data_IF_989914304186
#
_entry.id   IF_989914304186
#
_cell.length_a   1.000
_cell.length_b   1.000
_cell.length_c   1.000
_cell.angle_alpha   90.00
_cell.angle_beta   90.00
_cell.angle_gamma   90.00
#
_symmetry.space_group_name_H-M   'P 1'
#
loop_
_entity.id
_entity.type
_entity.pdbx_description
1 polymer ?
#
# COMPACT_ATOMS: atom_id res chain seq x y z
N UNK A 1 -35.41 21.52 -3.40
CA UNK A 1 -36.50 20.48 -3.73
C UNK A 1 -36.02 19.04 -3.85
N UNK A 2 -36.63 18.06 -3.72
CA UNK A 2 -36.26 16.42 -4.13
C UNK A 2 -38.01 16.00 -5.01
N UNK A 3 -37.42 15.50 -5.58
CA UNK A 3 -38.75 14.07 -6.40
C UNK A 3 -38.29 13.38 -6.29
N UNK A 4 -38.70 12.20 -5.81
CA UNK A 4 -37.66 10.48 -5.58
C UNK A 4 -39.76 9.78 -6.13
N UNK A 5 -39.60 9.10 -6.98
CA UNK A 5 -40.28 8.28 -7.71
C UNK A 5 -39.44 6.62 -7.36
N UNK A 6 -39.86 5.39 -6.39
CA UNK A 6 -39.17 4.39 -6.75
C UNK A 6 -40.74 3.23 -5.73
N UNK A 7 -40.13 2.29 -5.76
CA UNK A 7 -41.14 1.10 -5.68
C UNK A 7 -39.53 0.04 -5.20
N UNK A 8 -40.26 -0.75 -4.27
CA UNK A 8 -39.74 -2.05 -3.58
C UNK A 8 -40.20 -2.86 -3.37
N UNK A 9 -39.89 -4.15 -3.49
CA UNK A 9 -40.14 -5.51 -2.65
C UNK A 9 -39.42 -5.15 -1.71
N UNK A 10 -40.09 -6.46 -0.43
CA UNK A 10 -39.67 -5.52 1.13
C UNK A 10 -38.94 -6.50 1.18
N UNK A 11 -38.44 -7.48 0.56
CA UNK A 11 -37.12 -8.20 0.41
C UNK A 11 -35.57 -7.21 -0.31
N UNK A 12 -36.01 -6.39 -1.19
CA UNK A 12 -35.64 -5.88 -2.27
C UNK A 12 -34.91 -6.39 -2.76
N UNK A 13 -35.86 -7.85 -3.42
CA UNK A 13 -35.34 -9.00 -4.33
C UNK A 13 -35.40 -7.99 -5.78
N UNK A 14 -36.52 -7.22 -5.66
CA UNK A 14 -36.57 -6.12 -6.81
C UNK A 14 -36.78 -4.74 -6.16
N UNK A 15 -35.94 -3.38 -7.20
CA UNK A 15 -36.57 -2.23 -6.87
C UNK A 15 -35.99 -1.53 -8.16
N UNK A 16 -36.87 -0.12 -7.91
CA UNK A 16 -36.54 0.50 -8.64
C UNK A 16 -36.62 2.16 -8.88
N UNK A 17 -35.57 2.65 -8.71
CA UNK A 17 -35.56 3.89 -8.04
C UNK A 17 -35.19 5.03 -9.09
N UNK A 18 -36.22 6.34 -9.16
CA UNK A 18 -35.51 7.40 -9.94
C UNK A 18 -35.94 8.56 -9.04
N UNK A 19 -35.00 9.22 -8.87
CA UNK A 19 -34.62 10.14 -7.92
C UNK A 19 -33.66 11.62 -8.74
N UNK A 20 -34.16 12.68 -8.31
CA UNK A 20 -33.35 13.63 -8.18
C UNK A 20 -33.97 14.97 -7.41
N UNK A 21 -32.71 15.61 -7.29
CA UNK A 21 -32.88 16.80 -6.63
C UNK A 21 -31.68 17.39 -5.68
N UNK A 22 -31.93 17.61 -4.68
CA UNK A 22 -31.21 18.53 -3.62
C UNK A 22 -31.14 17.86 -2.24
N UNK A 23 -30.34 17.43 -2.13
CA UNK A 23 -29.61 17.22 -0.81
C UNK A 23 -28.82 18.29 0.42
N UNK A 24 -28.94 18.12 1.87
CA UNK A 24 -27.99 19.18 2.40
C UNK A 24 -27.30 18.05 3.52
N UNK A 25 -26.33 17.86 4.07
CA UNK A 25 -25.66 17.52 4.48
C UNK A 25 -25.88 15.79 4.85
N UNK A 26 -25.87 15.33 3.37
CA UNK A 26 -26.18 14.03 2.79
C UNK A 26 -25.37 12.72 3.81
N UNK A 27 -25.50 11.79 4.91
CA UNK A 27 -24.90 10.73 5.52
C UNK A 27 -25.49 9.95 4.90
N UNK A 28 -24.45 8.67 4.26
CA UNK A 28 -24.76 7.43 3.98
C UNK A 28 -24.29 6.48 4.79
N UNK A 29 -23.41 6.84 5.82
CA UNK A 29 -22.70 6.21 7.28
C UNK A 29 -21.06 5.57 6.48
N UNK A 30 -20.99 6.43 5.97
CA UNK A 30 -19.06 5.89 5.21
C UNK A 30 -18.80 7.27 5.66
N UNK A 31 -17.95 7.60 6.84
CA UNK A 31 -17.18 9.00 7.52
C UNK A 31 -16.46 9.43 6.09
N UNK A 32 -15.60 8.70 5.68
CA UNK A 32 -15.24 9.88 4.30
C UNK A 32 -16.48 9.78 3.72
N UNK A 33 -16.96 9.21 2.71
CA UNK A 33 -18.30 9.91 2.13
C UNK A 33 -19.30 10.74 2.55
N UNK A 34 -19.58 10.71 3.78
CA UNK A 34 -20.34 11.49 4.51
C UNK A 34 -19.64 12.60 4.73
N UNK A 35 -18.10 13.54 4.36
CA UNK A 35 -17.56 14.34 4.39
C UNK A 35 -17.71 15.08 3.09
N UNK A 36 -17.21 13.86 2.13
CA UNK A 36 -17.44 14.83 0.73
C UNK A 36 -18.79 14.99 0.48
N UNK A 37 -20.02 14.52 0.98
CA UNK A 37 -21.37 14.62 0.96
C UNK A 37 -22.18 15.74 1.72
N UNK A 38 -20.97 16.10 2.30
CA UNK A 38 -21.57 17.40 3.43
C UNK A 38 -22.07 18.58 3.14
N UNK A 39 -22.77 19.61 3.24
CA UNK A 39 -23.58 20.59 2.76
C UNK A 39 -24.50 20.38 1.19
N UNK A 40 -25.12 21.60 0.64
CA UNK A 40 -25.50 21.35 -0.35
C UNK A 40 -25.33 20.36 -1.61
N UNK A 41 -25.84 19.11 -1.83
CA UNK A 41 -25.42 18.27 -2.82
C UNK A 41 -26.26 18.13 -3.84
N UNK A 42 -26.32 17.93 -4.98
CA UNK A 42 -27.36 17.76 -6.03
C UNK A 42 -27.24 16.13 -6.60
N UNK A 43 -28.05 15.89 -6.67
CA UNK A 43 -28.07 14.54 -7.13
C UNK A 43 -29.62 13.95 -8.11
N UNK A 44 -28.99 12.57 -9.01
CA UNK A 44 -29.61 12.40 -10.12
C UNK A 44 -29.38 10.82 -9.76
N UNK A 45 -30.42 9.92 -9.64
CA UNK A 45 -30.45 8.58 -9.89
C UNK A 45 -31.28 8.16 -10.56
N UNK A 46 -31.20 6.61 -11.97
CA UNK A 46 -32.02 6.24 -12.16
C UNK A 46 -31.59 4.59 -12.42
N UNK A 47 -32.32 4.10 -11.58
CA UNK A 47 -31.81 2.69 -11.36
C UNK A 47 -32.66 1.53 -10.84
N UNK A 48 -32.89 0.05 -11.82
CA UNK A 48 -33.08 -0.71 -11.42
C UNK A 48 -32.47 -1.67 -10.79
N UNK A 49 -33.22 -2.84 -9.67
CA UNK A 49 -32.78 -4.15 -9.35
C UNK A 49 -33.82 -5.03 -9.88
N UNK A 50 -32.73 -6.50 -9.86
CA UNK A 50 -33.77 -7.64 -10.15
C UNK A 50 -32.85 -8.80 -9.61
N UNK A 51 -32.65 -9.19 -8.32
CA UNK A 51 -32.01 -9.86 -7.58
C UNK A 51 -30.47 -9.45 -7.58
N UNK A 52 -29.49 -10.04 -8.55
CA UNK A 52 -28.26 -10.10 -8.39
C UNK A 52 -27.81 -8.75 -9.74
N UNK A 53 -29.03 -8.63 -10.44
CA UNK A 53 -29.17 -7.39 -11.56
C UNK A 53 -28.68 -6.29 -11.00
N UNK A 54 -28.50 -5.45 -11.60
CA UNK A 54 -28.47 -3.97 -11.34
C UNK A 54 -28.20 -3.56 -12.44
N UNK A 55 -29.36 -2.17 -12.81
CA UNK A 55 -29.44 -1.55 -14.17
C UNK A 55 -29.53 -0.11 -13.44
N UNK A 56 -28.30 0.66 -13.97
CA UNK A 56 -27.77 2.10 -14.02
C UNK A 56 -28.01 2.31 -14.84
N UNK A 57 -29.07 3.23 -15.27
CA UNK A 57 -29.12 4.49 -16.80
C UNK A 57 -28.28 5.31 -16.07
N UNK A 58 -28.43 5.96 -15.26
CA UNK A 58 -27.59 7.07 -14.86
C UNK A 58 -27.33 7.44 -13.47
N UNK A 59 -26.07 7.67 -12.28
CA UNK A 59 -25.74 8.22 -11.34
C UNK A 59 -25.36 9.68 -11.65
N UNK A 60 -25.78 11.20 -10.92
CA UNK A 60 -24.69 11.92 -11.03
C UNK A 60 -24.96 12.39 -9.76
N UNK A 61 -23.73 12.95 -9.00
CA UNK A 61 -23.87 13.30 -7.66
C UNK A 61 -22.89 14.69 -7.83
N UNK A 62 -23.12 15.59 -7.53
CA UNK A 62 -22.46 16.76 -7.27
C UNK A 62 -22.49 17.79 -6.20
N UNK A 63 -21.33 18.11 -5.65
CA UNK A 63 -21.52 19.14 -4.83
C UNK A 63 -19.95 20.35 -4.97
N UNK A 64 -19.68 21.16 -4.29
CA UNK A 64 -18.45 21.80 -4.34
C UNK A 64 -16.70 20.92 -4.24
N UNK A 65 -17.10 20.02 -3.60
CA UNK A 65 -16.38 18.57 -3.35
C UNK A 65 -15.84 17.97 -4.21
N UNK A 66 -16.92 17.44 -4.44
CA UNK A 66 -16.81 15.80 -5.43
C UNK A 66 -17.69 16.32 -6.84
N UNK A 67 -17.53 15.78 -7.84
CA UNK A 67 -18.44 15.24 -9.10
C UNK A 67 -18.39 13.74 -9.17
N UNK A 68 -19.03 12.76 -9.05
CA UNK A 68 -19.54 11.69 -9.54
C UNK A 68 -20.30 10.98 -10.57
N UNK A 69 -19.90 10.45 -11.37
CA UNK A 69 -20.66 10.03 -12.64
C UNK A 69 -21.12 8.68 -12.63
N UNK A 70 -21.71 7.92 -12.85
CA UNK A 70 -21.58 6.44 -13.38
C UNK A 70 -23.02 6.32 -13.64
N UNK A 71 -22.42 4.49 -15.12
CA UNK A 71 -23.70 4.27 -15.43
C UNK A 71 -23.00 2.75 -15.94
N UNK A 72 -24.08 2.03 -16.16
CA UNK A 72 -23.81 0.52 -16.61
C UNK A 72 -24.93 -0.80 -15.80
N UNK A 73 -24.51 -2.01 -16.32
CA UNK A 73 -25.11 -2.91 -15.71
C UNK A 73 -24.45 -3.74 -15.27
N UNK A 74 -24.77 -4.56 -14.06
CA UNK A 74 -24.08 -5.44 -13.17
C UNK A 74 -24.86 -6.63 -13.29
N UNK A 75 -24.03 -7.73 -13.86
CA UNK A 75 -24.51 -9.04 -13.03
C UNK A 75 -23.57 -10.23 -13.08
N UNK A 76 -23.33 -11.21 -12.15
CA UNK A 76 -22.29 -11.64 -11.57
C UNK A 76 -21.51 -12.14 -13.05
N UNK A 77 -22.45 -12.71 -14.12
CA UNK A 77 -21.79 -13.11 -15.17
C UNK A 77 -21.52 -12.50 -16.25
N UNK A 78 -22.53 -11.08 -16.11
CA UNK A 78 -22.07 -10.26 -17.61
C UNK A 78 -22.54 -8.83 -17.28
N UNK A 79 -21.81 -8.07 -17.73
CA UNK A 79 -22.37 -6.36 -17.70
C UNK A 79 -20.75 -5.48 -18.12
N UNK A 80 -21.27 -4.25 -18.14
CA UNK A 80 -20.80 -3.11 -18.34
C UNK A 80 -21.01 -1.72 -17.34
N UNK A 81 -19.95 -1.43 -16.60
CA UNK A 81 -19.60 -0.55 -15.73
C UNK A 81 -18.90 0.86 -16.13
N UNK A 82 -19.09 1.68 -15.99
CA UNK A 82 -18.53 3.11 -16.14
C UNK A 82 -19.48 4.24 -14.95
N UNK A 83 -17.77 4.50 -14.47
CA UNK A 83 -17.91 5.28 -13.28
C UNK A 83 -16.87 6.23 -13.75
N UNK A 84 -17.00 7.86 -13.02
CA UNK A 84 -15.72 8.74 -13.06
C UNK A 84 -16.28 9.45 -11.68
N UNK A 85 -15.13 9.72 -11.01
CA UNK A 85 -14.98 10.58 -9.85
C UNK A 85 -14.03 11.89 -10.19
N UNK A 86 -14.57 13.08 -9.64
CA UNK A 86 -13.41 14.23 -9.53
C UNK A 86 -13.43 14.49 -8.26
N UNK A 87 -13.02 14.67 -7.44
CA UNK A 87 -12.35 15.63 -6.14
C UNK A 87 -11.72 16.53 -6.67
N UNK A 88 -12.77 18.11 -6.29
CA UNK A 88 -11.53 19.28 -5.80
C UNK A 88 -10.37 19.00 -4.88
N UNK A 89 -10.36 18.28 -3.86
CA UNK A 89 -9.89 18.23 -2.45
C UNK A 89 -9.57 17.12 -2.35
N UNK A 90 -8.50 16.16 -2.96
CA UNK A 90 -8.36 14.92 -2.08
C UNK A 90 -7.79 14.69 -0.68
N UNK A 91 -7.60 15.57 -0.25
CA UNK A 91 -7.57 15.91 1.28
C UNK A 91 -8.73 15.50 2.27
N UNK A 92 -9.76 15.98 2.04
CA UNK A 92 -10.73 15.54 2.70
C UNK A 92 -11.26 13.90 2.66
N UNK A 93 -10.39 12.76 1.82
CA UNK A 93 -10.79 11.81 1.81
C UNK A 93 -9.35 11.18 2.52
N UNK A 94 -8.44 11.20 2.21
CA UNK A 94 -6.56 10.66 2.25
C UNK A 94 -6.22 12.65 2.72
N UNK A 95 -6.70 12.30 4.52
CA UNK A 95 -5.31 14.01 4.42
C UNK A 95 -4.29 14.35 4.34
N UNK A 96 -3.14 13.50 3.93
CA UNK A 96 -1.93 13.45 3.25
C UNK A 96 -1.93 14.12 2.00
N UNK A 97 -2.71 14.05 1.35
CA UNK A 97 -2.87 13.94 0.00
C UNK A 97 -3.50 15.27 -0.63
N UNK A 98 -3.17 16.34 -0.82
CA UNK A 98 -3.67 17.81 -1.06
C UNK A 98 -3.51 17.73 -2.50
N UNK A 99 -4.99 18.55 -3.17
CA UNK A 99 -5.00 19.16 -4.34
C UNK A 99 -6.33 18.14 -4.77
N UNK A 100 -6.16 18.82 -6.63
CA UNK A 100 -7.23 18.08 -7.32
C UNK A 100 -7.11 16.08 -7.30
N UNK A 101 -8.53 15.87 -7.75
CA UNK A 101 -8.03 14.19 -8.16
C UNK A 101 -9.24 13.79 -8.94
N UNK A 102 -8.73 12.60 -9.98
CA UNK A 102 -9.84 12.55 -11.04
C UNK A 102 -9.66 10.68 -10.96
N UNK A 103 -10.54 9.90 -10.96
CA UNK A 103 -10.43 8.72 -11.01
C UNK A 103 -11.47 8.12 -12.01
N UNK A 104 -11.20 6.90 -13.18
CA UNK A 104 -12.30 6.81 -14.30
C UNK A 104 -11.85 4.98 -13.51
N UNK A 105 -13.09 4.31 -13.93
CA UNK A 105 -13.30 3.09 -13.96
C UNK A 105 -14.02 2.55 -14.88
N UNK A 106 -13.95 1.68 -15.51
CA UNK A 106 -14.54 0.93 -16.35
C UNK A 106 -14.11 -0.25 -16.15
N UNK A 107 -15.23 -1.17 -16.13
CA UNK A 107 -15.44 -2.76 -16.28
C UNK A 107 -16.41 -3.19 -17.10
N UNK A 108 -15.96 -4.61 -18.09
CA UNK A 108 -16.90 -5.25 -18.44
C UNK A 108 -16.69 -6.75 -18.11
N UNK A 109 -18.11 -7.64 -17.70
CA UNK A 109 -18.19 -8.93 -17.38
C UNK A 109 -18.85 -9.36 -18.83
N UNK A 110 -18.03 -10.64 -18.83
CA UNK A 110 -18.62 -11.54 -19.80
C UNK A 110 -18.02 -13.09 -19.01
N UNK A 111 -18.79 -14.17 -18.98
CA UNK A 111 -18.98 -15.34 -18.43
C UNK A 111 -18.60 -15.69 -16.67
N UNK A 112 -18.90 -14.73 -16.14
CA UNK A 112 -18.80 -14.46 -14.90
C UNK A 112 -16.87 -13.50 -14.46
N UNK A 113 -16.06 -13.91 -15.81
CA UNK A 113 -15.09 -12.62 -15.54
C UNK A 113 -15.28 -11.86 -15.87
N UNK A 114 -14.57 -10.76 -15.15
CA UNK A 114 -14.81 -8.90 -15.48
C UNK A 114 -13.44 -8.84 -15.63
N UNK A 115 -13.55 -7.63 -16.52
CA UNK A 115 -12.30 -7.06 -16.68
C UNK A 115 -12.44 -5.62 -16.61
N UNK A 116 -11.56 -5.22 -15.61
CA UNK A 116 -11.52 -3.93 -15.04
C UNK A 116 -10.47 -3.06 -15.41
N UNK A 117 -10.35 -2.07 -16.14
CA UNK A 117 -9.39 -0.87 -15.68
C UNK A 117 -9.86 0.14 -14.65
N UNK A 118 -8.75 1.13 -14.25
CA UNK A 118 -8.85 1.64 -13.31
C UNK A 118 -8.13 2.70 -13.52
N UNK A 119 -7.74 4.32 -13.67
CA UNK A 119 -6.71 5.16 -13.93
C UNK A 119 -7.47 6.54 -12.50
N UNK A 120 -6.30 6.59 -12.12
CA UNK A 120 -6.13 7.80 -10.60
C UNK A 120 -5.49 8.80 -11.50
N UNK A 121 -5.42 9.79 -11.16
CA UNK A 121 -4.51 11.21 -10.84
C UNK A 121 -5.16 12.29 -10.12
N UNK A 122 -4.11 12.41 -9.14
CA UNK A 122 -4.42 13.65 -8.24
C UNK A 122 -3.17 13.81 -7.29
N UNK A 123 -2.81 14.87 -6.80
CA UNK A 123 -1.95 15.07 -5.69
C UNK A 123 -0.43 14.57 -6.07
N UNK A 124 -0.33 14.39 -7.13
CA UNK A 124 1.41 13.82 -7.62
C UNK A 124 1.60 12.47 -7.67
N UNK A 125 0.34 11.74 -6.82
CA UNK A 125 -0.07 10.20 -7.57
C UNK A 125 -0.85 9.78 -8.61
N UNK A 126 -0.09 9.17 -9.49
CA UNK A 126 -0.89 8.73 -10.66
C UNK A 126 -1.05 7.11 -10.22
N UNK A 127 -2.31 6.54 -10.25
CA UNK A 127 -2.52 4.72 -10.19
C UNK A 127 -3.24 4.64 -11.65
N UNK A 128 -2.69 2.98 -12.33
CA UNK A 128 -3.48 2.78 -13.48
C UNK A 128 -3.34 1.32 -13.09
N UNK A 129 -4.23 0.64 -13.24
CA UNK A 129 -4.63 -0.93 -12.73
C UNK A 129 -5.80 -1.52 -13.97
N UNK A 130 -5.32 -2.54 -14.19
CA UNK A 130 -5.67 -3.59 -15.44
C UNK A 130 -6.08 -4.89 -14.76
N UNK A 131 -7.03 -5.07 -13.93
CA UNK A 131 -7.79 -6.01 -13.26
C UNK A 131 -8.60 -7.14 -13.96
N UNK A 132 -9.05 -8.74 -13.58
CA UNK A 132 -9.37 -9.67 -14.45
C UNK A 132 -10.23 -10.33 -12.59
N UNK A 133 -11.59 -10.26 -12.36
CA UNK A 133 -12.07 -10.31 -11.28
C UNK A 133 -13.24 -11.58 -11.64
N UNK A 134 -12.69 -12.32 -10.77
CA UNK A 134 -13.57 -13.81 -10.91
C UNK A 134 -14.74 -13.73 -9.40
N UNK A 135 -15.63 -15.02 -9.55
CA UNK A 135 -16.29 -15.37 -8.02
C UNK A 135 -17.01 -14.04 -7.18
N UNK A 136 -17.55 -13.04 -8.20
CA UNK A 136 -18.15 -11.92 -7.66
C UNK A 136 -19.62 -12.50 -6.86
N UNK A 137 -19.64 -13.61 -6.99
CA UNK A 137 -20.90 -14.51 -6.92
C UNK A 137 -20.71 -14.91 -5.17
N UNK A 138 -19.64 -15.22 -4.46
CA UNK A 138 -19.13 -15.52 -3.52
C UNK A 138 -18.77 -14.10 -2.52
N UNK A 139 -18.26 -14.54 -1.18
CA UNK A 139 -18.18 -13.49 -0.02
C UNK A 139 -16.72 -13.22 -0.63
N UNK A 140 -15.81 -14.28 -0.33
CA UNK A 140 -14.16 -13.86 -0.96
C UNK A 140 -14.05 -13.43 -2.45
N UNK A 141 -13.68 -12.63 -3.29
CA UNK A 141 -13.55 -12.79 -5.11
C UNK A 141 -12.41 -12.59 -4.82
N UNK A 142 -11.69 -13.36 -6.60
CA UNK A 142 -10.57 -13.38 -6.88
C UNK A 142 -10.10 -12.21 -7.73
N UNK A 143 -9.17 -11.83 -7.59
CA UNK A 143 -8.41 -10.36 -8.52
C UNK A 143 -7.43 -10.98 -8.80
N UNK A 144 -6.75 -10.96 -10.13
CA UNK A 144 -5.40 -11.28 -11.26
C UNK A 144 -5.93 -9.95 -11.83
N UNK A 145 -4.03 -8.77 -11.65
CA UNK A 145 -3.87 -8.29 -13.03
C UNK A 145 -2.68 -7.56 -12.66
N UNK A 146 -2.46 -6.43 -13.19
CA UNK A 146 -1.18 -4.97 -12.77
C UNK A 146 -1.72 -3.86 -12.89
N UNK A 147 -0.97 -3.35 -11.52
CA UNK A 147 -1.16 -1.96 -10.82
C UNK A 147 -0.02 -1.43 -10.94
N UNK A 148 0.16 -0.02 -11.73
CA UNK A 148 0.81 0.79 -11.74
C UNK A 148 0.82 1.96 -10.49
N UNK A 149 1.70 2.20 -10.29
CA UNK A 149 1.79 3.48 -8.74
C UNK A 149 3.02 4.47 -9.20
N UNK A 150 2.48 5.50 -9.48
CA UNK A 150 3.93 6.62 -9.74
C UNK A 150 3.49 7.46 -8.37
N UNK A 151 4.41 7.84 -7.82
CA UNK A 151 4.44 9.20 -6.64
C UNK A 151 5.65 10.26 -6.87
N UNK A 152 5.35 11.21 -7.01
CA UNK A 152 5.84 12.27 -7.47
C UNK A 152 6.70 12.90 -6.20
N UNK A 153 6.01 12.98 -5.52
CA UNK A 153 6.38 13.28 -3.96
C UNK A 153 5.94 12.49 -2.76
N UNK A 154 6.87 11.92 -2.18
CA UNK A 154 6.69 10.66 -1.09
C UNK A 154 6.34 11.81 0.06
N UNK A 155 7.02 12.73 0.21
CA UNK A 155 6.78 13.79 2.21
C UNK A 155 5.34 13.83 1.87
N UNK A 156 4.34 13.62 1.35
CA UNK A 156 3.26 13.98 1.33
C UNK A 156 2.55 12.98 2.11
N UNK A 157 3.31 11.86 2.63
CA UNK A 157 2.42 10.46 3.43
C UNK A 157 3.53 10.31 4.60
N UNK A 158 4.41 11.03 5.21
CA UNK A 158 5.15 11.30 5.99
C UNK A 158 4.16 11.34 7.53
N UNK A 159 2.96 11.70 7.13
CA UNK A 159 2.30 12.01 8.55
C UNK A 159 1.27 10.46 8.42
N UNK A 160 1.56 9.58 7.57
CA UNK A 160 0.96 8.63 7.52
C UNK A 160 1.68 7.57 8.13
N UNK A 161 2.64 7.85 8.18
CA UNK A 161 4.12 6.56 8.73
C UNK A 161 4.97 7.26 9.74
N UNK A 162 4.33 7.95 10.19
CA UNK A 162 5.10 9.13 11.67
C UNK A 162 6.50 9.19 11.50
N UNK A 163 7.20 9.36 9.96
CA UNK A 163 8.58 9.58 9.69
C UNK A 163 8.62 10.04 8.73
N UNK A 164 9.58 11.07 8.41
CA UNK A 164 9.83 11.81 7.47
C UNK A 164 10.14 10.79 6.03
N UNK A 165 9.41 10.82 5.50
CA UNK A 165 9.47 10.20 4.07
C UNK A 165 9.64 11.58 3.19
N UNK A 166 10.57 10.92 1.84
CA UNK A 166 11.26 11.95 0.47
C UNK A 166 11.55 10.89 -0.68
N UNK A 167 11.87 11.74 -1.78
CA UNK A 167 11.89 10.76 -2.93
C UNK A 167 10.52 10.60 -3.54
N UNK A 168 10.41 9.90 -4.66
CA UNK A 168 9.74 9.32 -5.51
C UNK A 168 9.64 7.79 -5.63
N UNK A 169 8.55 7.25 -6.56
CA UNK A 169 8.57 6.11 -6.88
C UNK A 169 7.54 6.07 -8.16
N UNK A 170 8.23 5.29 -8.78
CA UNK A 170 7.23 4.21 -10.10
C UNK A 170 7.25 3.08 -9.61
N UNK A 171 6.21 2.23 -8.96
CA UNK A 171 6.28 0.76 -9.17
C UNK A 171 5.70 0.15 -9.98
N UNK A 172 5.42 -1.27 -10.78
CA UNK A 172 5.11 -1.75 -11.40
C UNK A 172 4.16 -2.89 -10.35
N UNK A 173 2.82 -3.28 -10.18
CA UNK A 173 2.42 -4.69 -9.28
C UNK A 173 2.09 -5.61 -10.11
N UNK A 174 2.57 -6.81 -10.18
CA UNK A 174 1.61 -7.67 -10.98
C UNK A 174 1.27 -9.09 -9.80
N UNK A 175 0.01 -9.71 -10.38
CA UNK A 175 -0.36 -10.92 -9.53
C UNK A 175 -1.62 -11.09 -9.08
N UNK A 176 -1.75 -11.67 -7.94
CA UNK A 176 -3.24 -12.18 -7.27
C UNK A 176 -3.27 -12.01 -6.10
N UNK A 177 -4.89 -11.48 -6.01
CA UNK A 177 -5.16 -11.42 -4.65
C UNK A 177 -6.53 -11.95 -4.01
N UNK A 178 -6.81 -12.28 -2.93
CA UNK A 178 -8.43 -12.17 -2.36
C UNK A 178 -9.04 -10.85 -2.34
N UNK A 179 -10.23 -10.47 -2.31
CA UNK A 179 -11.03 -9.16 -1.82
C UNK A 179 -11.16 -9.07 -0.51
N UNK A 180 -10.38 -9.90 0.10
CA UNK A 180 -10.09 -9.76 1.88
C UNK A 180 -8.70 -9.79 1.93
N UNK A 181 -8.05 -9.86 1.39
CA UNK A 181 -6.36 -9.51 1.68
C UNK A 181 -5.93 -11.32 2.27
N UNK A 182 -6.67 -11.96 2.65
CA UNK A 182 -6.54 -13.51 3.21
C UNK A 182 -5.11 -14.32 2.19
N UNK A 183 -5.39 -14.24 0.69
CA UNK A 183 -4.47 -14.82 0.04
C UNK A 183 -3.83 -13.67 -0.70
N UNK A 184 -2.70 -13.52 -1.14
CA UNK A 184 -1.99 -12.91 -2.19
C UNK A 184 -0.89 -13.28 -2.85
N UNK A 185 -0.26 -13.83 -4.33
CA UNK A 185 1.24 -13.69 -4.64
C UNK A 185 1.32 -12.16 -5.59
N UNK A 186 2.16 -11.63 -5.36
CA UNK A 186 2.30 -10.26 -5.76
C UNK A 186 3.66 -10.09 -6.14
N UNK A 187 3.83 -9.30 -7.25
CA UNK A 187 5.54 -9.40 -7.37
C UNK A 187 5.55 -7.44 -7.67
N UNK A 188 6.18 -7.23 -7.13
CA UNK A 188 6.41 -5.95 -7.23
C UNK A 188 8.11 -5.08 -7.82
N UNK A 189 7.51 -4.48 -9.08
CA UNK A 189 9.23 -3.99 -9.60
C UNK A 189 8.89 -2.38 -9.78
N UNK A 190 10.43 -1.74 -9.76
CA UNK A 190 9.81 -0.55 -9.76
C UNK A 190 11.22 0.25 -9.67
N UNK A 191 11.19 1.81 -9.38
CA UNK A 191 12.39 2.66 -9.37
C UNK A 191 11.99 3.51 -8.48
N UNK A 192 12.80 3.58 -7.58
CA UNK A 192 12.81 4.82 -6.63
C UNK A 192 13.78 5.49 -7.27
N UNK A 193 13.63 7.07 -6.71
CA UNK A 193 14.76 8.18 -7.06
C UNK A 193 14.44 9.03 -5.44
N UNK A 194 16.00 8.97 -5.35
CA UNK A 194 16.43 10.10 -3.96
C UNK A 194 15.00 9.30 -2.72
N UNK A 195 15.11 8.14 -2.49
CA UNK A 195 14.60 7.52 -1.70
C UNK A 195 14.76 8.16 -0.26
N UNK A 196 14.18 8.93 1.05
CA UNK A 196 14.19 8.93 2.32
C UNK A 196 13.16 8.06 2.91
N UNK A 197 13.70 7.57 4.05
CA UNK A 197 12.95 6.90 4.80
C UNK A 197 12.97 7.36 6.18
N UNK A 198 13.46 8.47 6.06
CA UNK A 198 13.49 9.04 7.84
C UNK A 198 14.49 8.37 8.70
N UNK A 199 15.55 7.27 8.35
CA UNK A 199 16.93 6.90 8.69
C UNK A 199 17.81 7.30 8.26
N UNK A 200 19.07 7.79 8.61
CA UNK A 200 20.30 8.90 7.78
C UNK A 200 20.82 8.11 7.28
N UNK A 201 21.04 6.85 8.10
CA UNK A 201 21.96 6.04 7.30
C UNK A 201 21.31 4.86 5.90
N UNK A 202 19.98 4.74 6.02
CA UNK A 202 19.23 3.98 4.90
C UNK A 202 19.37 4.85 4.23
N UNK A 203 18.79 6.36 4.10
CA UNK A 203 18.55 7.43 3.32
C UNK A 203 20.20 8.13 2.62
N UNK A 204 21.21 7.70 2.85
CA UNK A 204 22.60 7.41 2.63
C UNK A 204 22.82 6.41 1.27
N UNK A 205 22.35 5.49 1.75
CA UNK A 205 22.50 4.11 0.92
C UNK A 205 21.39 4.66 -0.41
N UNK A 206 20.23 5.12 0.19
CA UNK A 206 19.24 5.35 -1.10
C UNK A 206 19.13 6.28 -1.86
N UNK A 207 20.44 6.87 -1.56
CA UNK A 207 20.60 7.87 -2.64
C UNK A 207 20.64 7.94 -4.00
N UNK A 208 20.06 8.49 -5.08
CA UNK A 208 20.01 8.88 -6.54
C UNK A 208 18.78 7.46 -6.87
N UNK A 209 18.78 7.17 -8.21
CA UNK A 209 18.13 5.70 -8.61
C UNK A 209 18.40 4.64 -8.11
N UNK A 210 17.66 3.99 -7.21
CA UNK A 210 17.46 2.76 -7.07
C UNK A 210 16.13 1.74 -7.33
N UNK A 211 16.83 0.67 -7.74
CA UNK A 211 16.29 -0.44 -8.41
C UNK A 211 15.61 -1.46 -7.46
N UNK A 212 14.04 -2.04 -7.37
CA UNK A 212 13.27 -2.63 -6.58
C UNK A 212 13.00 -3.82 -7.33
N UNK A 213 13.21 -4.93 -7.16
CA UNK A 213 12.54 -6.57 -7.13
C UNK A 213 12.02 -7.42 -6.46
N UNK A 214 10.59 -7.52 -5.87
CA UNK A 214 10.33 -8.10 -4.37
C UNK A 214 9.09 -9.02 -4.73
N UNK A 215 8.99 -10.36 -4.23
CA UNK A 215 7.75 -11.48 -4.84
C UNK A 215 7.54 -11.31 -2.98
N UNK A 216 6.21 -10.93 -3.04
CA UNK A 216 5.50 -11.48 -1.74
C UNK A 216 4.33 -12.65 -1.77
N UNK A 217 4.18 -13.43 -1.14
CA UNK A 217 3.43 -14.55 -0.60
C UNK A 217 2.92 -14.11 0.45
N UNK A 218 1.07 -14.14 0.36
CA UNK A 218 0.37 -14.10 1.85
C UNK A 218 -0.91 -15.16 1.69
N UNK A 219 -0.94 -15.95 2.91
CA UNK A 219 -1.78 -16.86 3.01
C UNK A 219 -1.82 -16.75 4.62
N UNK A 220 -3.34 -16.37 4.64
CA UNK A 220 -3.97 -15.93 6.16
C UNK A 220 -3.20 -14.84 6.84
N UNK A 221 -2.11 -15.26 8.14
CA UNK A 221 -0.75 -14.66 8.80
C UNK A 221 0.22 -15.06 8.22
N UNK A 222 0.11 -15.73 7.45
CA UNK A 222 1.93 -16.39 7.07
C UNK A 222 2.21 -15.59 5.74
N UNK A 223 3.37 -15.11 5.90
CA UNK A 223 3.68 -14.21 4.68
C UNK A 223 5.03 -14.46 4.35
N UNK A 224 5.34 -15.07 3.02
CA UNK A 224 6.48 -15.72 1.96
C UNK A 224 7.01 -14.38 1.24
N UNK A 225 8.32 -13.90 1.46
CA UNK A 225 9.02 -13.27 0.74
C UNK A 225 10.25 -13.76 0.06
N UNK A 226 9.70 -14.45 -1.33
CA UNK A 226 10.68 -15.19 -1.89
C UNK A 226 11.94 -14.98 -2.46
N UNK A 227 11.77 -13.46 -2.76
CA UNK A 227 12.58 -12.15 -3.25
C UNK A 227 12.44 -10.80 -2.82
N UNK A 228 13.25 -10.48 -2.81
CA UNK A 228 13.44 -8.60 -2.37
C UNK A 228 15.26 -8.68 -3.07
N UNK A 229 15.05 -7.46 -3.56
CA UNK A 229 16.54 -6.94 -4.37
C UNK A 229 16.07 -5.57 -4.49
N UNK A 230 16.96 -4.77 -3.96
CA UNK A 230 16.83 -3.45 -3.91
C UNK A 230 18.74 -3.04 -4.64
N UNK A 231 19.05 -2.51 -5.71
CA UNK A 231 20.27 -2.44 -6.26
C UNK A 231 20.32 -0.80 -6.79
N UNK A 232 21.29 -0.21 -6.09
CA UNK A 232 21.62 1.13 -6.65
C UNK A 232 23.48 1.33 -6.69
N UNK A 233 23.97 2.24 -7.16
CA UNK A 233 25.39 2.51 -7.09
C UNK A 233 26.20 2.16 -5.68
N UNK A 234 25.38 2.33 -4.41
CA UNK A 234 26.11 2.05 -3.15
C UNK A 234 25.53 0.97 -2.54
N UNK A 235 24.65 0.74 -2.63
CA UNK A 235 23.69 -0.70 -2.31
C UNK A 235 23.56 -2.10 -3.29
N UNK A 236 23.71 -3.04 -3.08
CA UNK A 236 23.00 -4.01 -3.41
C UNK A 236 22.66 -4.89 -2.33
N UNK A 237 21.35 -5.16 -2.11
CA UNK A 237 20.27 -5.94 -1.16
C UNK A 237 19.85 -6.96 -2.07
N UNK A 238 20.15 -8.34 -1.67
CA UNK A 238 19.35 -9.57 -1.51
C UNK A 238 18.21 -10.04 -0.34
N UNK A 239 17.46 -10.77 -0.51
CA UNK A 239 17.05 -11.63 0.95
C UNK A 239 15.71 -12.14 0.35
N UNK A 240 15.56 -13.51 1.41
CA UNK A 240 14.30 -13.87 1.38
C UNK A 240 14.02 -14.16 2.55
N UNK A 241 12.35 -14.01 3.07
CA UNK A 241 12.12 -14.11 4.11
C UNK A 241 10.91 -15.15 4.59
N UNK A 242 10.02 -15.79 5.68
CA UNK A 242 9.01 -16.17 6.14
C UNK A 242 8.83 -15.64 7.62
N UNK A 243 7.22 -15.00 7.48
CA UNK A 243 6.98 -14.98 8.69
C UNK A 243 5.51 -15.79 9.14
N UNK A 244 4.98 -16.33 10.03
CA UNK A 244 4.15 -16.45 10.98
C UNK A 244 4.18 -16.30 12.18
N UNK A 245 2.92 -16.06 12.50
CA UNK A 245 2.81 -15.84 14.32
C UNK A 245 3.82 -16.41 15.39
N UNK A 246 3.95 -17.63 14.92
CA UNK A 246 4.87 -18.69 15.78
C UNK A 246 6.39 -18.80 15.33
N UNK A 247 6.55 -18.70 13.83
CA UNK A 247 7.92 -18.83 13.98
C UNK A 247 8.20 -17.88 12.34
N UNK A 248 9.40 -17.34 12.43
CA UNK A 248 10.34 -16.73 11.25
C UNK A 248 11.48 -17.22 10.56
N UNK A 249 11.99 -16.74 9.87
CA UNK A 249 13.35 -16.71 9.11
C UNK A 249 13.67 -15.39 8.41
N UNK A 250 14.84 -14.87 8.36
CA UNK A 250 15.27 -14.03 6.88
C UNK A 250 16.16 -14.15 6.94
N UNK A 251 16.62 -14.06 5.81
CA UNK A 251 17.62 -14.28 5.36
C UNK A 251 18.24 -12.85 4.17
N UNK A 252 19.42 -12.39 4.94
CA UNK A 252 20.04 -11.13 3.14
C UNK A 252 21.25 -11.27 3.38
N UNK A 253 21.85 -10.65 2.41
CA UNK A 253 22.76 -10.30 1.81
C UNK A 253 22.72 -9.68 1.00
N UNK A 254 23.92 -8.42 1.77
CA UNK A 254 24.27 -6.60 1.62
C UNK A 254 25.41 -6.62 1.29
N UNK A 255 25.42 -6.01 0.20
CA UNK A 255 27.03 -5.60 -0.38
C UNK A 255 26.71 -3.82 -0.76
N UNK A 256 28.06 -3.27 -0.12
CA UNK A 256 28.08 -2.05 -0.05
C UNK A 256 29.43 -1.65 -0.64
N UNK A 257 29.14 -1.00 -1.76
CA UNK A 257 30.49 -0.11 -2.64
C UNK A 257 31.15 0.28 -1.51
N UNK A 258 30.97 1.48 -0.40
CA UNK A 258 31.85 1.71 0.34
C UNK A 258 31.49 1.61 1.63
N UNK A 259 31.46 1.28 3.00
CA UNK A 259 31.60 1.25 4.16
C UNK A 259 31.59 1.93 5.03
N UNK A 260 31.89 3.31 4.25
CA UNK A 260 32.10 4.76 4.80
C UNK A 260 30.40 5.40 4.86
N UNK A 261 29.64 4.73 4.40
CA UNK A 261 28.57 5.27 4.29
C UNK A 261 27.08 5.15 5.20
N UNK A 262 27.89 3.79 6.03
CA UNK A 262 26.80 3.35 7.45
C UNK A 262 27.91 3.66 8.05
N UNK A 263 29.37 3.16 8.16
CA UNK A 263 30.25 3.12 9.70
C UNK A 263 31.62 4.06 8.68
N UNK A 264 31.15 5.82 9.21
CA UNK A 264 32.30 6.21 9.17
C UNK A 264 33.80 6.09 8.96
N UNK A 265 34.00 5.24 10.45
CA UNK A 265 35.66 4.79 10.72
C UNK A 265 36.01 3.68 9.46
N UNK A 266 35.18 3.05 8.68
CA UNK A 266 35.74 2.03 7.91
C UNK A 266 35.47 2.28 6.22
N UNK A 267 36.26 1.89 4.92
CA UNK A 267 36.28 2.31 3.84
C UNK A 267 36.41 1.51 3.10
N UNK A 268 35.91 1.34 1.80
CA UNK A 268 36.06 0.75 0.96
C UNK A 268 35.38 -0.46 1.19
N UNK A 269 34.66 -1.51 -0.43
CA UNK A 269 33.60 -2.57 -0.39
C UNK A 269 33.57 -3.17 0.78
N UNK A 270 32.13 -3.86 1.17
CA UNK A 270 31.75 -4.59 2.10
C UNK A 270 30.83 -5.36 1.88
N UNK A 271 30.76 -6.25 2.13
CA UNK A 271 29.64 -7.42 2.16
C UNK A 271 29.02 -7.90 3.85
N UNK A 272 27.81 -7.69 3.67
CA UNK A 272 26.83 -8.33 5.14
C UNK A 272 26.06 -8.99 4.91
N UNK A 273 26.11 -10.55 5.77
CA UNK A 273 24.91 -11.04 5.67
C UNK A 273 24.45 -10.96 7.01
N UNK A 274 22.59 -11.70 6.92
CA UNK A 274 21.97 -11.22 7.85
C UNK A 274 21.64 -12.28 7.76
N UNK A 275 21.08 -13.61 8.63
CA UNK A 275 20.52 -14.71 9.10
C UNK A 275 19.66 -14.32 10.77
N UNK A 276 18.47 -14.26 10.42
CA UNK A 276 17.52 -13.99 11.64
C UNK A 276 16.56 -15.50 11.33
N UNK A 277 16.22 -15.75 12.94
CA UNK A 277 15.24 -16.88 13.32
C UNK A 277 14.14 -16.50 14.00
N UNK A 278 13.36 -16.50 14.01
CA UNK A 278 12.08 -16.09 14.87
C UNK A 278 11.10 -17.04 15.28
N UNK A 279 11.02 -16.70 16.95
CA UNK A 279 10.59 -18.59 17.37
C UNK A 279 9.50 -17.68 18.49
N UNK A 280 7.87 -17.89 18.38
CA UNK A 280 7.34 -17.67 19.47
C UNK A 280 7.69 -15.93 19.92
N UNK A 281 7.68 -15.23 18.69
CA UNK A 281 7.58 -13.36 18.89
C UNK A 281 9.27 -13.16 19.01
N UNK A 282 10.36 -13.86 19.52
CA UNK A 282 11.18 -14.22 20.02
C UNK A 282 12.19 -13.95 18.52
N UNK A 283 13.20 -12.78 18.21
CA UNK A 283 13.59 -13.27 16.78
C UNK A 283 15.29 -13.04 17.56
N UNK A 284 16.18 -14.04 16.73
CA UNK A 284 17.61 -14.05 17.35
C UNK A 284 18.07 -13.98 15.58
N UNK A 285 19.14 -12.81 15.67
CA UNK A 285 19.58 -12.40 14.59
C UNK A 285 20.97 -12.06 14.80
N UNK A 286 21.66 -13.06 13.55
CA UNK A 286 22.96 -13.05 13.27
C UNK A 286 23.46 -12.01 12.23
N UNK A 287 24.44 -11.21 12.18
CA UNK A 287 24.45 -10.07 11.44
C UNK A 287 26.33 -10.91 11.28
N UNK A 288 26.88 -11.05 9.81
CA UNK A 288 28.18 -11.45 9.45
C UNK A 288 28.73 -10.90 8.83
N UNK A 289 30.15 -9.86 8.71
CA UNK A 289 30.28 -8.81 7.49
C UNK A 289 31.94 -8.79 7.44
N UNK A 290 32.09 -8.97 6.23
CA UNK A 290 33.93 -8.88 6.06
C UNK A 290 33.66 -7.40 5.14
N UNK A 291 34.88 -6.53 5.08
CA UNK A 291 35.26 -5.88 4.23
C UNK A 291 36.12 -4.71 5.32
N UNK A 292 36.60 -3.52 3.95
CA UNK A 292 37.84 -2.49 4.71
C UNK A 292 39.01 -3.24 5.14
N UNK A 293 39.42 -4.55 5.24
CA UNK A 293 40.19 -5.37 5.96
C UNK A 293 40.15 -5.80 7.39
N UNK A 294 38.98 -6.22 7.83
CA UNK A 294 38.00 -6.24 8.92
C UNK A 294 36.84 -7.20 8.53
N UNK A 295 37.23 -8.34 9.25
CA UNK A 295 36.20 -9.48 9.73
C UNK A 295 35.14 -9.16 10.64
N UNK A 296 33.89 -8.79 10.66
CA UNK A 296 33.09 -8.59 11.88
C UNK A 296 32.14 -9.91 12.13
N UNK A 297 32.52 -10.84 12.90
CA UNK A 297 31.72 -11.79 13.65
C UNK A 297 31.04 -11.28 14.86
N UNK A 298 29.97 -10.69 14.74
CA UNK A 298 28.76 -10.43 16.14
C UNK A 298 27.96 -12.01 15.85
N UNK A 299 28.04 -12.24 16.90
CA UNK A 299 27.07 -13.08 17.77
C UNK A 299 26.16 -11.97 18.43
N UNK A 300 24.86 -11.84 18.04
CA UNK A 300 23.77 -10.83 19.06
C UNK A 300 23.08 -12.22 19.43
N UNK A 301 23.38 -12.62 21.14
CA UNK A 301 23.11 -13.76 21.51
C UNK A 301 21.37 -13.22 21.90
N UNK A 302 20.74 -12.03 22.00
CA UNK A 302 19.35 -11.52 22.18
C UNK A 302 19.18 -10.29 21.48
N UNK A 303 18.21 -10.28 20.57
CA UNK A 303 17.22 -8.76 20.36
C UNK A 303 16.20 -9.25 20.99
N UNK A 304 15.72 -8.42 22.21
CA UNK A 304 14.55 -8.27 22.39
C UNK A 304 13.93 -7.31 21.64
N UNK A 305 13.01 -7.87 21.10
CA UNK A 305 11.92 -6.77 20.16
C UNK A 305 11.09 -6.37 20.79
N UNK A 306 10.25 -5.38 21.47
CA UNK A 306 10.00 -4.84 22.80
C UNK A 306 8.25 -4.80 22.06
N UNK A 307 7.99 -4.69 20.41
CA UNK A 307 6.73 -4.40 19.80
C UNK A 307 6.95 -4.33 18.53
N UNK A 308 6.11 -4.78 17.84
CA UNK A 308 5.48 -3.83 16.56
C UNK A 308 4.25 -3.00 16.99
N UNK A 309 5.18 -1.35 16.26
CA UNK A 309 4.02 -0.42 16.70
C UNK A 309 4.35 0.16 15.21
N UNK A 310 3.20 -0.05 13.97
CA UNK A 310 3.43 0.70 12.31
C UNK A 310 4.29 0.27 11.56
N UNK A 311 4.28 -0.95 11.39
CA UNK A 311 5.37 -1.87 10.53
C UNK A 311 6.70 -1.07 10.55
N UNK A 312 7.33 -1.19 11.71
CA UNK A 312 8.46 -0.19 11.75
C UNK A 312 9.54 -1.54 12.70
N UNK A 313 9.91 -1.88 12.79
CA UNK A 313 11.40 -2.42 13.08
C UNK A 313 12.03 -1.96 14.60
N UNK A 314 11.75 -2.05 15.79
CA UNK A 314 12.51 -1.54 16.85
C UNK A 314 13.90 -2.62 17.46
N UNK A 315 14.90 -2.57 17.11
CA UNK A 315 15.83 -3.51 17.98
C UNK A 315 17.07 -2.87 18.71
N UNK A 316 17.15 -3.03 19.86
CA UNK A 316 17.94 -2.60 21.04
C UNK A 316 19.66 -3.29 20.55
N UNK A 317 20.20 -2.93 19.62
CA UNK A 317 21.63 -3.78 18.89
C UNK A 317 22.39 -3.54 20.62
N UNK A 318 22.95 -4.76 20.84
CA UNK A 318 24.06 -4.89 22.18
C UNK A 318 24.73 -5.52 21.08
N UNK A 319 26.36 -4.87 20.28
CA UNK A 319 27.54 -5.34 20.30
C UNK A 319 28.21 -5.65 21.45
N UNK A 320 28.67 -6.78 21.59
CA UNK A 320 29.77 -7.46 21.81
C UNK A 320 30.88 -8.16 21.21
N UNK A 321 31.79 -7.17 21.30
CA UNK A 321 33.27 -7.48 21.05
C UNK A 321 34.60 -7.73 22.23
N UNK A 322 34.77 -8.95 22.23
CA UNK A 322 36.00 -8.87 23.48
C UNK A 322 36.58 -7.29 24.27
N UNK A 323 35.35 -7.10 25.16
CA UNK A 323 36.07 -5.83 26.16
C UNK A 323 35.70 -4.59 25.17
N UNK A 324 35.03 -4.00 24.33
CA UNK A 324 34.39 -3.01 23.99
C UNK A 324 32.95 -2.97 23.58
N UNK A 325 32.67 -2.32 24.29
CA UNK A 325 30.61 -2.18 24.22
C UNK A 325 29.97 -0.69 23.42
N UNK A 326 30.12 -2.04 21.92
CA UNK A 326 29.05 -0.55 21.26
C UNK A 326 27.83 -0.81 21.05
N UNK A 327 26.98 0.10 21.68
CA UNK A 327 25.20 0.49 21.45
C UNK A 327 25.32 1.28 21.10
N UNK A 328 24.74 0.30 19.58
CA UNK A 328 23.70 0.96 18.13
C UNK A 328 22.03 1.09 18.74
N UNK A 329 22.11 2.71 19.88
CA UNK A 329 20.84 2.93 20.11
C UNK A 329 20.13 3.38 18.68
N UNK A 330 18.93 2.95 18.11
CA UNK A 330 18.06 3.80 17.84
C UNK A 330 17.39 4.03 18.64
N UNK A 331 17.64 5.37 19.10
CA UNK A 331 17.02 6.23 19.59
C UNK A 331 15.95 7.08 19.05
N UNK A 332 14.40 6.88 19.55
CA UNK A 332 13.42 7.87 18.84
C UNK A 332 14.03 9.73 19.10
N UNK A 333 13.80 10.40 17.96
CA UNK A 333 14.17 11.73 18.58
C UNK A 333 13.13 12.14 19.37
N UNK A 334 13.56 12.31 20.49
CA UNK A 334 12.66 13.23 21.58
C UNK A 334 11.81 14.68 21.27
N UNK A 335 10.71 14.63 21.34
CA UNK A 335 9.56 15.31 21.70
C UNK A 335 9.67 15.43 22.98
N UNK A 336 9.97 16.28 23.33
CA UNK A 336 10.17 16.51 24.28
C UNK A 336 8.51 16.98 24.85
N UNK A 337 7.65 16.63 26.05
CA UNK A 337 6.45 17.63 25.83
C UNK A 337 6.39 18.06 27.05
N UNK A 338 5.60 19.22 27.45
CA UNK A 338 4.65 19.05 29.07
C UNK A 338 3.82 19.13 27.94
#
# INVERSE_FOLDING_TARGET
>A
TMSLTGNATSDLETAAIKAEGTLSDLRIGQPDLDRLLAGRTEFAVDATKDGMVIDLDGLRIENPQIVARGSGQYAPQSGRVEAELELSELSQVVPELSGPATVTLDATGADGLWQVTLDGDGAGVTVAAEAELTDLDQPVKSVAGTAKLGVADLSGFSRLTGRELGGSLNLTLDGTATSDLSRADVTARGALADLQLGQPDIDRLLRGVTALDAQLRKSGQDIVLPRFEVTNPQITATGEGRYSPQNGQVTADVTLADLGEVLPELSGPGNVTLNAVGESGVWNVVLDGDGAGIALGADVEQVNVTGLDEGTFFADLILGADGDELSISSRPSTAALP
#
